data_IF_119208831845
#
_entry.id   IF_119208831845
#
_cell.length_a   1.000
_cell.length_b   1.000
_cell.length_c   1.000
_cell.angle_alpha   90.00
_cell.angle_beta   90.00
_cell.angle_gamma   90.00
#
_symmetry.space_group_name_H-M   'P 1'
#
loop_
_entity.id
_entity.type
_entity.pdbx_description
1 polymer ?
#
# COMPACT_ATOMS: atom_id res chain seq x y z
N UNK A 1 -12.71 -9.39 34.48
CA UNK A 1 -11.85 -10.78 34.21
C UNK A 1 -12.32 -12.17 34.23
N UNK A 2 -12.22 -12.29 32.65
CA UNK A 2 -12.96 -13.81 32.33
C UNK A 2 -12.36 -14.93 33.03
N UNK A 3 -13.01 -15.60 33.64
CA UNK A 3 -12.40 -16.98 34.63
C UNK A 3 -12.02 -17.96 33.67
N UNK A 4 -12.23 -18.05 32.66
CA UNK A 4 -12.62 -19.18 31.90
C UNK A 4 -11.58 -19.22 30.95
N UNK A 5 -10.60 -18.22 31.12
CA UNK A 5 -8.88 -18.26 29.93
C UNK A 5 -7.90 -19.14 30.44
N UNK A 6 -7.92 -19.32 32.43
CA UNK A 6 -6.72 -20.23 32.75
C UNK A 6 -6.90 -21.69 33.20
N UNK A 7 -7.73 -21.86 32.89
CA UNK A 7 -8.32 -23.38 33.28
C UNK A 7 -7.93 -24.90 32.23
N UNK A 8 -7.04 -24.10 30.98
CA UNK A 8 -6.03 -25.09 29.88
C UNK A 8 -5.20 -24.64 29.79
N UNK A 9 -4.13 -25.55 30.13
CA UNK A 9 -2.38 -25.76 29.95
C UNK A 9 -2.40 -25.82 28.02
N UNK A 10 -3.57 -25.55 27.49
CA UNK A 10 -3.49 -25.87 25.92
C UNK A 10 -4.02 -24.32 25.78
N UNK A 11 -3.81 -23.56 26.14
CA UNK A 11 -3.99 -21.86 25.46
C UNK A 11 -2.19 -21.86 25.44
N UNK A 12 -1.61 -22.67 24.23
CA UNK A 12 -0.48 -21.75 23.44
C UNK A 12 -0.86 -20.65 22.69
N UNK A 13 -0.16 -19.37 23.20
CA UNK A 13 0.37 -18.53 22.36
C UNK A 13 -0.43 -18.20 21.45
N UNK A 14 -0.76 -18.32 20.46
CA UNK A 14 -1.64 -18.78 18.93
C UNK A 14 -3.20 -18.10 19.57
N UNK A 15 -3.64 -18.80 20.58
CA UNK A 15 -4.78 -18.49 20.71
C UNK A 15 -5.30 -16.91 21.55
N UNK A 16 -4.10 -16.45 22.31
CA UNK A 16 -3.99 -15.41 22.48
C UNK A 16 -3.64 -14.35 21.47
N UNK A 17 -2.82 -14.36 20.25
CA UNK A 17 -2.67 -14.11 19.18
C UNK A 17 -3.99 -13.93 18.25
N UNK A 18 -4.73 -14.75 18.07
CA UNK A 18 -5.89 -15.27 17.57
C UNK A 18 -7.23 -13.89 18.21
N UNK A 19 -7.09 -13.74 19.60
CA UNK A 19 -8.09 -12.69 20.13
C UNK A 19 -7.51 -11.23 20.23
N UNK A 20 -6.49 -11.05 20.23
CA UNK A 20 -6.08 -9.65 19.62
C UNK A 20 -6.32 -8.97 17.66
N UNK A 21 -6.12 -10.46 16.83
CA UNK A 21 -6.27 -10.44 15.56
C UNK A 21 -7.15 -8.97 15.31
N UNK A 22 -8.53 -9.29 15.26
CA UNK A 22 -9.53 -8.75 15.13
C UNK A 22 -9.34 -7.40 15.62
N UNK A 23 -8.71 -6.87 16.60
CA UNK A 23 -8.90 -5.53 17.33
C UNK A 23 -7.84 -4.91 16.40
N UNK A 24 -6.27 -5.45 15.83
CA UNK A 24 -5.24 -5.07 14.89
C UNK A 24 -6.12 -5.20 14.01
N UNK A 25 -6.81 -6.05 13.43
CA UNK A 25 -7.51 -5.25 12.05
C UNK A 25 -8.26 -4.62 12.00
N UNK A 26 -9.21 -3.97 12.86
CA UNK A 26 -9.99 -2.68 13.34
C UNK A 26 -9.26 -1.58 13.10
N UNK A 27 -7.94 -1.47 13.92
CA UNK A 27 -7.34 -0.40 13.51
C UNK A 27 -6.81 0.02 12.76
N UNK A 28 -6.65 -0.98 11.85
CA UNK A 28 -6.02 -1.21 10.71
C UNK A 28 -6.76 -0.39 10.11
N UNK A 29 -7.99 -1.26 9.92
CA UNK A 29 -8.79 -0.55 8.47
C UNK A 29 -9.64 0.99 8.85
N UNK A 30 -9.31 1.77 10.30
CA UNK A 30 -9.20 2.78 10.88
C UNK A 30 -8.23 3.97 10.14
N UNK A 31 -6.99 3.45 10.19
CA UNK A 31 -5.78 4.05 9.76
C UNK A 31 -5.92 4.06 8.25
N UNK A 32 -6.22 2.95 7.69
CA UNK A 32 -6.65 2.75 6.11
C UNK A 32 -7.61 4.26 5.71
N UNK A 33 -8.87 3.97 6.67
CA UNK A 33 -9.96 5.24 6.12
C UNK A 33 -9.03 6.34 6.39
N UNK A 34 -8.81 6.83 7.67
CA UNK A 34 -8.19 8.29 7.64
C UNK A 34 -7.38 8.49 6.47
N UNK A 35 -6.29 7.75 6.17
CA UNK A 35 -5.48 7.68 5.54
C UNK A 35 -5.93 8.45 3.84
N UNK A 36 -6.84 7.58 3.60
CA UNK A 36 -7.39 7.78 2.10
C UNK A 36 -8.60 8.95 2.27
N UNK A 37 -8.99 9.15 3.27
CA UNK A 37 -9.80 10.75 3.47
C UNK A 37 -8.73 11.67 3.60
N UNK A 38 -7.50 11.79 3.93
CA UNK A 38 -6.59 12.97 3.92
C UNK A 38 -6.30 12.62 2.63
N UNK A 39 -6.05 11.45 1.79
CA UNK A 39 -5.48 11.54 0.45
C UNK A 39 -6.55 12.68 -0.39
N UNK A 40 -8.01 12.48 -0.21
CA UNK A 40 -8.83 12.38 -0.92
C UNK A 40 -8.50 13.75 -0.80
N UNK A 41 -8.60 14.68 0.18
CA UNK A 41 -9.03 16.24 0.87
C UNK A 41 -7.71 16.80 0.53
N UNK A 42 -6.70 16.14 0.83
CA UNK A 42 -5.63 17.41 0.75
C UNK A 42 -4.54 16.68 -0.46
N UNK A 43 -4.24 15.52 -0.84
CA UNK A 43 -3.39 14.88 -1.59
C UNK A 43 -3.73 15.60 -3.07
N UNK A 44 -4.89 15.26 -3.59
CA UNK A 44 -6.09 15.43 -5.07
C UNK A 44 -5.67 16.53 -5.59
N UNK A 45 -6.10 17.58 -4.25
CA UNK A 45 -6.12 19.13 -4.90
C UNK A 45 -4.69 19.90 -5.01
N UNK A 46 -3.84 19.68 -4.24
CA UNK A 46 -2.47 19.64 -4.31
C UNK A 46 -1.76 19.24 -5.45
N UNK A 47 -1.67 18.03 -5.92
CA UNK A 47 -1.57 17.42 -7.63
C UNK A 47 -2.57 18.44 -8.26
N UNK A 48 -3.10 18.46 -8.40
CA UNK A 48 -4.20 19.30 -9.28
C UNK A 48 -3.26 21.16 -9.60
N UNK A 49 -3.16 21.23 -8.53
CA UNK A 49 -2.23 23.02 -8.41
C UNK A 49 -1.00 22.58 -8.89
N UNK A 50 -0.54 22.02 -8.30
CA UNK A 50 0.99 21.28 -9.10
C UNK A 50 0.99 21.39 -10.73
N UNK A 51 -0.27 20.62 -11.34
CA UNK A 51 -0.19 20.40 -12.72
C UNK A 51 -0.56 22.02 -13.42
N UNK A 52 -1.70 22.55 -12.56
CA UNK A 52 -1.88 23.73 -13.17
C UNK A 52 -0.63 24.94 -13.64
N UNK A 53 0.30 25.36 -12.17
CA UNK A 53 1.50 25.36 -12.19
C UNK A 53 3.12 24.93 -13.54
N UNK A 54 2.57 23.76 -13.54
CA UNK A 54 3.68 23.42 -14.20
C UNK A 54 2.61 22.99 -15.79
N UNK A 55 1.65 24.27 -16.39
CA UNK A 55 1.22 24.17 -17.45
C UNK A 55 0.52 22.98 -17.87
N UNK A 56 0.31 21.71 -17.38
CA UNK A 56 -0.53 20.58 -17.30
C UNK A 56 -1.60 20.48 -17.28
N UNK A 57 -2.26 19.96 -18.53
CA UNK A 57 -3.70 19.86 -18.20
C UNK A 57 -4.12 18.64 -16.98
N UNK A 58 -5.29 19.17 -16.31
CA UNK A 58 -5.49 18.69 -15.21
C UNK A 58 -5.82 17.01 -15.32
N UNK A 59 -5.94 16.47 -16.22
CA UNK A 59 -6.08 14.94 -16.17
C UNK A 59 -4.70 14.47 -15.92
N UNK A 60 -3.54 15.34 -16.08
CA UNK A 60 -1.87 14.73 -15.66
C UNK A 60 -2.32 14.67 -14.05
N UNK A 61 -2.77 15.21 -13.35
CA UNK A 61 -2.70 15.29 -11.84
C UNK A 61 -2.60 13.89 -11.38
N UNK A 62 -3.95 13.37 -11.33
CA UNK A 62 -4.45 11.99 -11.42
C UNK A 62 -3.27 11.05 -12.18
N UNK A 63 -2.77 10.93 -13.24
CA UNK A 63 -2.53 9.91 -14.21
C UNK A 63 -0.83 9.51 -14.01
N UNK A 64 -0.48 10.97 -14.13
CA UNK A 64 0.69 10.87 -13.40
C UNK A 64 1.56 11.36 -12.84
N UNK A 65 1.28 12.45 -11.43
CA UNK A 65 1.58 13.19 -10.16
C UNK A 65 1.19 11.99 -9.11
N UNK A 66 0.05 11.73 -9.44
CA UNK A 66 -0.45 10.60 -7.94
C UNK A 66 0.37 9.04 -8.50
N UNK A 67 0.02 8.99 -9.56
CA UNK A 67 0.91 7.50 -9.78
C UNK A 67 2.38 7.43 -9.61
N UNK A 68 3.07 8.80 -10.27
CA UNK A 68 4.28 9.09 -9.44
C UNK A 68 5.05 9.12 -8.04
N UNK A 69 3.79 9.86 -7.46
CA UNK A 69 3.66 8.99 -5.17
C UNK A 69 3.91 8.43 -5.34
N UNK A 70 2.81 7.43 -5.84
CA UNK A 70 2.84 5.96 -5.58
C UNK A 70 4.04 5.23 -5.71
N UNK A 71 4.75 5.76 -6.89
CA UNK A 71 5.92 4.53 -7.54
C UNK A 71 7.13 5.20 -7.02
N UNK A 72 7.62 6.16 -6.50
CA UNK A 72 8.48 6.70 -5.71
C UNK A 72 8.92 5.80 -4.92
N UNK A 73 8.59 5.53 -3.69
CA UNK A 73 9.03 4.82 -2.68
C UNK A 73 9.36 3.13 -3.38
N UNK A 74 8.93 2.34 -4.11
CA UNK A 74 9.27 1.76 -5.02
C UNK A 74 10.80 1.62 -5.79
N UNK A 75 10.62 2.79 -6.56
CA UNK A 75 11.59 3.08 -7.35
C UNK A 75 12.82 3.01 -5.66
N UNK A 76 12.93 3.62 -5.22
CA UNK A 76 13.63 4.20 -3.97
C UNK A 76 14.07 2.87 -3.33
N UNK A 77 13.13 1.72 -2.99
CA UNK A 77 13.80 0.34 -2.59
C UNK A 77 14.20 -0.44 -3.50
N UNK A 78 13.76 -0.35 -4.86
CA UNK A 78 14.34 -1.30 -5.66
C UNK A 78 16.06 -0.62 -6.06
N UNK A 79 16.05 0.34 -5.97
CA UNK A 79 17.35 0.90 -6.37
C UNK A 79 18.48 0.43 -4.54
N UNK A 80 17.59 1.00 -3.57
CA UNK A 80 18.39 0.22 -2.15
C UNK A 80 18.94 -1.52 -2.41
N UNK A 81 17.57 -1.91 -2.45
CA UNK A 81 17.71 -3.52 -3.20
C UNK A 81 19.46 -3.80 -3.74
N UNK A 82 18.91 -3.07 -4.90
CA UNK A 82 20.15 -3.33 -6.23
C UNK A 82 21.67 -2.80 -5.57
N UNK A 83 22.12 -1.88 -4.79
CA UNK A 83 22.56 -0.83 -3.93
C UNK A 83 23.42 -2.26 -3.15
N UNK A 84 22.59 -2.79 -2.46
CA UNK A 84 23.08 -3.63 -0.93
C UNK A 84 23.47 -5.29 -1.89
N UNK A 85 22.81 -5.77 -3.08
CA UNK A 85 23.69 -6.66 -3.56
C UNK A 85 23.28 -6.58 -5.28
N UNK A 86 24.61 -6.02 -5.70
CA UNK A 86 24.20 -6.08 -7.67
C UNK A 86 23.96 -7.52 -8.06
N UNK A 87 23.84 -8.74 -7.64
CA UNK A 87 23.70 -9.86 -8.04
C UNK A 87 22.37 -10.32 -7.43
N UNK A 88 21.73 -10.51 -6.73
CA UNK A 88 20.43 -10.99 -6.46
C UNK A 88 19.54 -9.66 -6.47
N UNK A 89 20.12 -8.48 -5.90
CA UNK A 89 19.27 -7.53 -6.03
C UNK A 89 18.12 -6.75 -7.02
N UNK A 90 19.34 -7.41 -8.15
CA UNK A 90 18.76 -7.01 -9.56
C UNK A 90 17.32 -7.51 -10.35
N UNK A 91 17.91 -9.13 -9.90
CA UNK A 91 16.43 -10.04 -10.46
C UNK A 91 15.38 -10.43 -8.91
N UNK A 92 15.35 -9.89 -7.79
CA UNK A 92 14.24 -9.66 -7.19
C UNK A 92 13.48 -7.65 -7.20
N UNK A 93 14.65 -6.86 -7.50
CA UNK A 93 13.66 -5.65 -8.04
C UNK A 93 12.82 -6.14 -9.11
N UNK A 94 13.43 -6.84 -10.75
CA UNK A 94 12.53 -6.91 -11.51
C UNK A 94 11.42 -7.97 -11.43
N UNK A 95 11.78 -8.94 -10.47
CA UNK A 95 10.49 -9.63 -10.08
C UNK A 95 9.39 -8.74 -9.33
N UNK A 96 9.84 -7.60 -8.58
CA UNK A 96 8.82 -6.55 -8.12
C UNK A 96 8.33 -5.89 -8.78
N UNK A 97 8.84 -5.48 -9.44
CA UNK A 97 8.59 -4.20 -10.82
C UNK A 97 7.49 -5.31 -12.15
N UNK A 98 7.89 -6.36 -12.36
CA UNK A 98 6.57 -6.84 -13.17
C UNK A 98 5.56 -7.52 -13.06
N UNK A 99 5.55 -8.23 -11.35
CA UNK A 99 4.61 -8.50 -10.59
C UNK A 99 3.65 -7.44 -10.19
N UNK A 100 4.13 -6.31 -10.00
CA UNK A 100 3.27 -5.09 -9.94
C UNK A 100 2.58 -4.63 -10.81
N UNK A 101 3.22 -4.64 -12.09
CA UNK A 101 2.60 -4.27 -13.15
C UNK A 101 1.64 -5.46 -13.79
N UNK A 102 2.28 -6.68 -13.90
CA UNK A 102 0.81 -7.69 -14.26
C UNK A 102 -0.51 -7.58 -13.02
N UNK A 103 -0.06 -7.48 -12.11
CA UNK A 103 -0.97 -6.95 -10.68
C UNK A 103 -2.05 -6.28 -11.34
N UNK A 104 -1.73 -4.84 -11.51
CA UNK A 104 -2.30 -3.68 -11.75
C UNK A 104 -2.82 -4.03 -13.18
N UNK A 105 -2.39 -4.46 -13.95
CA UNK A 105 -2.77 -4.39 -15.38
C UNK A 105 -3.87 -5.35 -15.63
N UNK A 106 -3.80 -6.19 -14.69
CA UNK A 106 -4.91 -7.74 -14.98
C UNK A 106 -6.21 -7.54 -13.99
N UNK A 107 -5.77 -7.41 -12.49
CA UNK A 107 -6.78 -7.58 -11.26
C UNK A 107 -7.23 -6.52 -11.23
N UNK A 108 -6.57 -4.93 -11.24
CA UNK A 108 -6.87 -3.70 -10.39
C UNK A 108 -7.65 -3.51 -12.16
N UNK A 109 -7.35 -3.12 -13.29
CA UNK A 109 -8.22 -2.60 -14.51
C UNK A 109 -9.63 -3.35 -14.59
N UNK A 110 -9.04 -4.75 -14.70
CA UNK A 110 -10.45 -5.65 -14.55
C UNK A 110 -11.76 -5.11 -13.83
N UNK A 111 -10.94 -4.96 -12.40
CA UNK A 111 -12.14 -4.70 -11.35
C UNK A 111 -13.00 -2.98 -11.65
N UNK A 112 -11.70 -2.35 -12.57
CA UNK A 112 -12.54 -0.75 -12.47
C UNK A 112 -13.18 -0.90 -13.98
N UNK A 113 -12.96 -2.09 -14.51
CA UNK A 113 -13.79 -1.58 -16.08
C UNK A 113 -15.27 -2.84 -15.78
N UNK A 114 -15.01 -3.53 -14.46
CA UNK A 114 -16.67 -4.19 -14.00
C UNK A 114 -17.73 -3.29 -13.05
N UNK A 115 -16.82 -2.45 -12.44
CA UNK A 115 -17.24 -1.45 -11.33
C UNK A 115 -18.15 -0.22 -12.25
#
# INVERSE_FOLDING_TARGET
WIPSVYCSEKYSIKALGLMWSPFVVLVGLVLFRMVSSTAEDFFSPALEMLSLEMGLPPRFAGVTLLALGNGAPDIAATVNAIRNDKKIGYLMSLGELTGSGMFIGTVITGVIVVV
#
